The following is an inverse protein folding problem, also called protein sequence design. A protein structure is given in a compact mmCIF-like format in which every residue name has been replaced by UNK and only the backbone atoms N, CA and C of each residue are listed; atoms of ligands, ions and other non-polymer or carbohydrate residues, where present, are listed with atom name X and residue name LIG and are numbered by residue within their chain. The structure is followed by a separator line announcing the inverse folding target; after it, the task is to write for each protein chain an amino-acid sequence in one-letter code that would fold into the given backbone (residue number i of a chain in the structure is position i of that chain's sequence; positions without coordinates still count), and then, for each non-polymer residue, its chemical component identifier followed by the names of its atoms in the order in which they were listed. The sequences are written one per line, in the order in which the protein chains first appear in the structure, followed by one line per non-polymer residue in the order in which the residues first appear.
data_IF_602967945443
#
_entry.id   IF_602967945443
#
_cell.length_a   1.000
_cell.length_b   1.000
_cell.length_c   1.000
_cell.angle_alpha   90.00
_cell.angle_beta   90.00
_cell.angle_gamma   90.00
#
_symmetry.space_group_name_H-M   'P 1'
#
loop_
_entity.id
_entity.type
_entity.pdbx_description
1 polymer ?
#
# COMPACT_ATOMS: atom_id res chain seq x y z
N UNK A 1 2.62 7.78 -21.23
CA UNK A 1 3.42 6.87 -20.37
C UNK A 1 3.96 7.14 -19.38
N UNK A 2 2.62 6.80 -18.09
CA UNK A 2 2.70 7.79 -16.91
C UNK A 2 3.97 8.10 -16.21
N UNK A 3 3.05 8.91 -15.24
CA UNK A 3 4.24 9.81 -14.71
C UNK A 3 4.46 8.92 -13.00
N UNK A 4 5.82 8.13 -12.91
CA UNK A 4 6.49 7.27 -11.90
C UNK A 4 6.60 8.16 -11.01
N UNK A 5 6.18 7.29 -9.29
CA UNK A 5 6.48 8.32 -8.51
C UNK A 5 7.23 7.12 -7.32
N UNK A 6 7.96 7.13 -6.68
CA UNK A 6 8.10 6.32 -5.22
C UNK A 6 7.96 7.27 -4.16
N UNK A 7 6.94 6.30 -3.22
CA UNK A 7 6.26 7.31 -1.75
C UNK A 7 7.20 7.00 -0.79
N UNK A 8 7.03 8.02 0.17
CA UNK A 8 7.40 8.03 1.22
C UNK A 8 7.35 6.69 2.08
N UNK A 9 7.18 7.27 3.13
CA UNK A 9 6.29 6.37 4.28
C UNK A 9 5.01 6.42 4.36
N UNK A 10 4.17 4.88 4.24
CA UNK A 10 2.54 4.82 4.19
C UNK A 10 2.37 3.95 5.05
N UNK A 11 0.85 4.06 5.02
CA UNK A 11 0.17 2.87 5.79
C UNK A 11 -0.56 2.38 5.33
N UNK A 12 -0.52 1.25 4.58
CA UNK A 12 -1.21 0.46 3.80
C UNK A 12 -2.98 0.09 3.98
N UNK A 13 -4.19 0.33 3.37
CA UNK A 13 -5.58 0.25 3.80
C UNK A 13 -6.26 -0.42 2.49
N UNK A 14 -6.98 -1.39 3.26
CA UNK A 14 -7.65 -1.98 2.03
C UNK A 14 -6.89 -3.17 1.11
N UNK A 15 -5.80 -3.37 1.58
CA UNK A 15 -4.84 -3.87 0.88
C UNK A 15 -5.63 -5.32 0.18
N UNK A 16 -6.03 -4.99 -1.01
CA UNK A 16 -6.24 -6.30 -2.01
C UNK A 16 -5.48 -6.83 -3.42
N UNK A 17 -4.26 -6.63 -2.79
CA UNK A 17 -2.93 -6.96 -3.11
C UNK A 17 -2.53 -8.67 -3.93
N UNK A 18 -3.03 -9.22 -2.86
CA UNK A 18 -2.49 -10.85 -3.20
C UNK A 18 -3.77 -11.43 -4.11
N UNK A 19 -4.70 -10.89 -4.06
CA UNK A 19 -6.31 -11.15 -4.81
C UNK A 19 -7.04 -10.64 -5.29
N UNK A 20 -7.15 -10.04 -6.74
CA UNK A 20 -7.84 -8.97 -6.79
C UNK A 20 -9.52 -8.98 -6.58
N UNK A 21 -9.76 -8.00 -6.68
CA UNK A 21 -11.70 -7.85 -6.65
C UNK A 21 -12.20 -7.13 -7.10
N UNK A 22 -13.35 -7.45 -7.83
CA UNK A 22 -14.30 -6.70 -8.69
C UNK A 22 -15.01 -4.97 -7.98
N UNK A 23 -14.13 -4.58 -8.20
CA UNK A 23 -14.57 -2.81 -8.47
C UNK A 23 -16.00 -2.33 -8.78
N UNK A 24 -16.89 -1.47 -8.76
CA UNK A 24 -17.99 -0.88 -8.52
C UNK A 24 -18.42 -1.37 -10.38
N UNK A 25 -17.91 -0.81 -10.82
CA UNK A 25 -17.68 -1.09 -12.46
C UNK A 25 -17.64 -2.59 -13.04
N UNK A 26 -17.86 -3.63 -11.66
CA UNK A 26 -17.64 -5.28 -11.95
C UNK A 26 -15.80 -5.59 -12.48
N UNK A 27 -15.02 -4.70 -12.51
CA UNK A 27 -13.81 -4.96 -12.97
C UNK A 27 -12.74 -5.90 -11.88
N UNK A 28 -11.87 -6.67 -12.25
CA UNK A 28 -11.00 -7.44 -11.15
C UNK A 28 -9.77 -6.36 -11.12
N UNK A 29 -9.53 -5.50 -9.68
CA UNK A 29 -8.33 -5.00 -10.18
C UNK A 29 -7.61 -5.14 -8.62
N UNK A 30 -6.66 -5.00 -8.48
CA UNK A 30 -5.53 -5.45 -7.71
C UNK A 30 -5.80 -3.77 -7.09
N UNK A 31 -5.25 -3.39 -4.95
CA UNK A 31 -5.82 -1.83 -5.12
C UNK A 31 -4.97 -2.41 -3.73
N UNK A 32 -4.79 -0.86 -3.33
CA UNK A 32 -4.74 -0.33 -2.05
C UNK A 32 -4.97 1.28 -1.75
N UNK A 33 -5.36 1.85 -0.92
CA UNK A 33 -5.73 2.69 -0.16
C UNK A 33 -4.25 3.20 0.56
N UNK A 34 -3.81 3.97 -0.10
CA UNK A 34 -2.29 4.59 0.60
C UNK A 34 -2.67 6.05 1.64
N UNK A 35 -2.33 5.58 2.57
CA UNK A 35 -2.80 6.49 3.80
C UNK A 35 -1.40 7.35 4.34
N UNK A 36 -1.34 8.43 4.73
CA UNK A 36 0.24 9.22 4.62
C UNK A 36 -0.61 10.52 5.32
N UNK A 37 0.32 10.70 6.79
CA UNK A 37 -0.20 12.33 7.57
C UNK A 37 0.25 13.26 6.76
N UNK A 38 -1.06 14.48 6.56
CA UNK A 38 -0.99 15.53 6.44
C UNK A 38 0.30 16.98 6.77
N UNK A 39 0.96 16.12 7.89
CA UNK A 39 1.98 17.29 8.09
C UNK A 39 2.95 16.56 6.70
N UNK A 40 3.23 15.63 6.01
CA UNK A 40 4.05 15.24 5.11
C UNK A 40 3.91 15.66 3.62
N UNK A 41 4.27 17.42 3.85
CA UNK A 41 4.08 18.43 3.15
C UNK A 41 5.46 17.97 1.52
N UNK A 42 6.08 17.15 1.72
CA UNK A 42 7.14 16.59 0.31
C UNK A 42 6.18 16.02 -0.35
N UNK A 43 5.64 15.14 0.41
CA UNK A 43 4.55 13.79 -0.02
C UNK A 43 3.67 14.60 -0.57
N UNK A 44 3.40 15.23 -0.28
CA UNK A 44 1.97 16.39 -1.09
C UNK A 44 2.13 16.97 -2.17
N UNK A 45 3.33 17.52 -1.81
CA UNK A 45 3.88 18.23 -2.94
C UNK A 45 4.43 17.39 -4.16
N UNK A 46 5.03 16.48 -3.80
CA UNK A 46 5.14 15.30 -4.79
C UNK A 46 4.09 14.73 -5.47
N UNK A 47 3.43 14.33 -5.35
CA UNK A 47 1.95 13.92 -5.82
C UNK A 47 1.43 14.86 -6.78
N UNK A 48 1.08 16.21 -6.27
CA UNK A 48 0.30 17.25 -6.95
C UNK A 48 1.22 17.43 -8.17
N UNK A 49 2.45 17.74 -8.21
CA UNK A 49 3.57 17.97 -8.95
C UNK A 49 3.39 17.08 -10.33
N UNK A 50 2.96 15.37 -9.70
CA UNK A 50 2.57 14.64 -10.81
C UNK A 50 1.41 14.11 -11.35
N UNK A 51 0.36 14.97 -10.56
CA UNK A 51 -1.21 15.09 -10.81
C UNK A 51 -1.38 16.02 -11.98
N UNK A 52 -0.40 17.03 -11.55
CA UNK A 52 -0.12 17.80 -12.76
C UNK A 52 0.22 17.64 -13.77
N UNK A 53 1.69 16.95 -14.11
CA UNK A 53 2.20 16.60 -15.01
C UNK A 53 1.55 15.33 -15.88
N UNK A 54 0.92 14.87 -15.07
CA UNK A 54 -0.52 13.58 -15.56
C UNK A 54 -1.41 14.26 -16.29
N UNK A 55 -2.06 15.72 -15.77
CA UNK A 55 -3.57 16.54 -16.45
C UNK A 55 -2.15 16.79 -17.56
N UNK A 56 -1.63 17.38 -17.40
CA UNK A 56 -0.35 17.76 -18.90
C UNK A 56 -0.57 17.15 -20.37
N UNK A 57 -0.10 15.59 -19.43
CA UNK A 57 -0.13 14.84 -20.70
C UNK A 57 -1.73 14.60 -21.37
N UNK A 58 -2.56 14.32 -20.64
CA UNK A 58 -3.40 14.31 -20.89
C UNK A 58 -4.21 15.21 -21.88
N UNK A 59 -4.39 16.65 -21.43
CA UNK A 59 -4.21 17.82 -22.73
C UNK A 59 -3.45 17.57 -23.66
N UNK A 60 -2.27 16.79 -23.77
CA UNK A 60 -1.72 17.41 -24.45
C UNK A 60 -1.99 15.90 -26.04
N UNK A 61 -2.47 14.92 -25.19
CA UNK A 61 -3.09 14.07 -25.36
C UNK A 61 -4.80 14.02 -26.26
N UNK A 62 -5.56 15.72 -26.13
CA UNK A 62 -6.68 15.74 -26.19
C UNK A 62 -7.58 14.88 -25.59
N UNK A 63 -7.57 14.64 -24.57
CA UNK A 63 -8.61 13.89 -23.77
C UNK A 63 -9.28 14.72 -23.08
N UNK A 64 -9.26 15.78 -22.06
CA UNK A 64 -9.58 17.19 -21.65
C UNK A 64 -8.86 18.27 -21.69
N UNK A 65 -9.86 19.32 -22.26
CA UNK A 65 -9.49 20.72 -22.18
C UNK A 65 -8.40 21.13 -21.18
N UNK A 66 -7.30 21.83 -20.96
CA UNK A 66 -6.21 22.73 -20.07
C UNK A 66 -7.49 23.48 -18.97
N UNK A 67 -8.71 23.96 -19.41
CA UNK A 67 -9.81 24.67 -18.17
C UNK A 67 -10.28 23.59 -17.69
N UNK A 68 -9.92 22.68 -17.78
CA UNK A 68 -11.09 21.29 -16.79
C UNK A 68 -10.16 20.86 -15.50
N UNK A 69 -8.89 21.42 -15.41
CA UNK A 69 -8.08 21.47 -14.38
C UNK A 69 -8.85 21.62 -12.78
N UNK A 70 -9.44 22.40 -12.65
CA UNK A 70 -10.45 22.51 -11.17
C UNK A 70 -11.52 21.25 -11.60
N UNK A 71 -12.22 20.93 -12.53
CA UNK A 71 -13.25 20.25 -12.28
C UNK A 71 -12.96 18.44 -12.69
N UNK A 72 -11.76 18.11 -13.21
CA UNK A 72 -11.29 16.77 -13.41
C UNK A 72 -11.54 16.24 -11.98
N UNK A 73 -11.31 14.82 -12.05
CA UNK A 73 -11.22 14.19 -10.52
C UNK A 73 -9.95 13.78 -9.95
N UNK A 74 -9.54 14.28 -9.27
CA UNK A 74 -7.46 14.12 -8.42
C UNK A 74 -7.97 13.12 -7.74
N UNK A 75 -6.73 11.92 -7.70
CA UNK A 75 -6.70 10.88 -6.91
C UNK A 75 -6.07 11.03 -5.92
N UNK A 76 -5.52 12.54 -5.27
CA UNK A 76 -5.08 12.85 -3.82
C UNK A 76 -6.37 12.85 -3.06
N UNK A 77 -6.51 12.52 -1.81
CA UNK A 77 -8.03 12.73 -0.89
C UNK A 77 -7.73 13.44 0.58
N UNK A 78 -8.72 13.69 0.82
CA UNK A 78 -8.19 14.24 2.08
C UNK A 78 -9.17 13.56 3.67
N UNK A 79 -8.94 12.81 4.10
CA UNK A 79 -9.28 11.79 5.00
C UNK A 79 -10.20 12.51 6.50
N UNK A 80 -10.08 13.43 6.70
CA UNK A 80 -10.70 14.25 7.81
C UNK A 80 -11.95 15.02 6.91
N UNK A 81 -12.13 15.63 6.07
CA UNK A 81 -13.24 16.02 5.22
C UNK A 81 -14.13 15.07 4.64
N UNK A 82 -13.67 13.71 4.50
CA UNK A 82 -14.39 12.81 3.69
C UNK A 82 -15.00 11.69 5.17
N UNK A 83 -14.17 11.82 6.72
CA UNK A 83 -14.22 11.56 7.89
C UNK A 83 -15.64 11.95 8.08
N UNK A 84 -15.64 13.64 8.23
CA UNK A 84 -16.93 14.87 8.41
C UNK A 84 -18.17 14.63 7.58
N UNK A 85 -17.37 14.00 6.32
CA UNK A 85 -19.00 14.10 5.44
C UNK A 85 -19.39 12.79 5.37
N UNK A 86 -19.37 11.59 5.90
CA UNK A 86 -19.25 10.67 5.99
C UNK A 86 -19.27 9.29 5.12
N UNK A 87 -18.29 9.94 4.21
CA UNK A 87 -18.42 9.36 3.15
C UNK A 87 -16.87 7.62 3.50
N UNK A 88 -16.20 8.32 4.47
CA UNK A 88 -15.52 7.41 5.46
C UNK A 88 -15.83 7.19 6.76
N UNK A 89 -15.55 6.21 7.07
CA UNK A 89 -16.11 5.65 8.47
C UNK A 89 -14.53 6.27 9.68
N UNK A 90 -15.03 6.73 10.54
CA UNK A 90 -14.17 7.09 11.56
C UNK A 90 -13.43 6.10 12.12
N UNK A 91 -12.22 5.80 12.99
CA UNK A 91 -11.30 4.77 13.42
C UNK A 91 -10.62 4.01 11.95
N UNK A 92 -10.68 3.83 11.20
CA UNK A 92 -9.93 2.95 9.75
C UNK A 92 -8.47 4.26 9.95
N UNK A 93 -7.97 4.61 10.73
CA UNK A 93 -6.79 5.55 9.99
C UNK A 93 -7.28 6.68 8.98
N UNK A 94 -7.87 7.21 8.56
CA UNK A 94 -8.30 8.17 7.84
C UNK A 94 -8.21 9.86 8.65
N UNK A 95 -8.31 9.77 10.06
CA UNK A 95 -8.08 10.93 10.96
C UNK A 95 -6.48 11.70 10.81
N UNK A 96 -6.41 13.04 10.19
CA UNK A 96 -5.21 13.35 10.09
C UNK A 96 -4.58 12.59 9.28
N UNK A 97 -5.18 12.37 8.17
CA UNK A 97 -4.33 11.25 7.14
C UNK A 97 -4.99 12.22 5.93
N UNK A 98 -3.89 12.29 4.54
CA UNK A 98 -4.22 12.59 3.11
C UNK A 98 -4.12 10.60 2.77
N UNK A 99 -4.93 10.67 1.56
CA UNK A 99 -4.57 9.32 1.03
C UNK A 99 -5.11 9.41 -0.43
N UNK A 100 -4.60 8.48 -1.13
CA UNK A 100 -4.83 8.09 -2.66
C UNK A 100 -4.96 6.71 -2.86
N UNK A 101 -5.65 5.92 -4.00
CA UNK A 101 -5.78 4.63 -4.13
C UNK A 101 -5.34 4.42 -5.37
N UNK A 102 -4.59 3.53 -5.14
CA UNK A 102 -3.71 2.62 -6.74
C UNK A 102 -4.39 1.31 -7.01
N UNK A 103 -4.52 1.60 -7.83
CA UNK A 103 -4.54 -0.42 -8.61
C UNK A 103 -4.14 -0.13 -9.77
N UNK A 104 -4.46 -2.07 -9.99
CA UNK A 104 -3.73 -2.86 -11.52
C UNK A 104 -4.82 -3.60 -11.76
N UNK A 105 -4.36 -4.05 -12.92
CA UNK A 105 -5.63 -4.81 -13.71
C UNK A 105 -5.43 -6.20 -12.87
N UNK A 106 -6.41 -6.77 -12.59
CA UNK A 106 -6.38 -8.23 -11.46
C UNK A 106 -7.06 -8.92 -12.51
N UNK A 107 -7.45 -8.89 -13.67
CA UNK A 107 -8.23 -9.72 -14.63
C UNK A 107 -7.32 -10.56 -15.83
N UNK A 108 -7.35 -12.03 -14.96
CA UNK A 108 -6.58 -12.74 -15.82
C UNK A 108 -6.24 -12.99 -17.05
N UNK A 109 -7.47 -12.59 -17.63
CA UNK A 109 -7.94 -12.98 -19.49
C UNK A 109 -7.34 -11.37 -20.05
N UNK A 110 -7.35 -10.47 -19.29
CA UNK A 110 -7.24 -9.54 -19.76
C UNK A 110 -5.32 -9.19 -20.38
N UNK A 111 -4.79 -8.58 -21.38
CA UNK A 111 -3.91 -8.57 -22.20
C UNK A 111 -3.01 -7.33 -20.81
N UNK A 112 -3.87 -6.21 -20.29
CA UNK A 112 -3.41 -5.68 -19.31
C UNK A 112 -2.69 -6.19 -18.02
N UNK A 113 -3.49 -7.61 -17.60
CA UNK A 113 -3.01 -8.11 -16.62
C UNK A 113 -1.52 -8.28 -15.81
N UNK A 114 -1.46 -7.32 -14.41
CA UNK A 114 -0.37 -7.06 -13.70
C UNK A 114 -0.51 -6.93 -12.76
N UNK A 115 -0.67 -7.61 -12.32
CA UNK A 115 -0.31 -8.09 -10.62
C UNK A 115 0.91 -7.66 -9.57
N UNK A 116 0.71 -6.61 -9.13
CA UNK A 116 1.86 -5.55 -8.21
C UNK A 116 2.70 -6.65 -7.20
N UNK A 117 4.17 -6.53 -7.79
CA UNK A 117 5.04 -7.26 -6.83
C UNK A 117 5.17 -6.90 -5.25
N UNK A 118 5.41 -7.69 -4.49
CA UNK A 118 5.05 -7.60 -3.15
C UNK A 118 6.11 -7.59 -2.68
N UNK A 119 7.23 -6.86 -1.89
CA UNK A 119 8.51 -6.76 -1.85
C UNK A 119 8.56 -6.58 0.03
N UNK A 120 10.30 -6.54 0.55
CA UNK A 120 10.10 -6.94 1.82
C UNK A 120 11.85 -6.60 2.04
N UNK A 121 12.66 -5.63 2.85
CA UNK A 121 13.87 -5.63 3.20
C UNK A 121 14.40 -7.20 3.56
N UNK A 122 15.45 -7.68 2.97
CA UNK A 122 16.30 -8.96 3.51
C UNK A 122 17.16 -8.79 3.31
N UNK A 123 18.42 -9.00 4.49
CA UNK A 123 19.95 -8.56 4.30
C UNK A 123 20.80 -7.51 3.58
N UNK A 124 19.60 -6.26 3.28
CA UNK A 124 19.98 -4.91 2.67
C UNK A 124 19.63 -5.61 1.26
N UNK A 125 18.96 -6.39 0.85
CA UNK A 125 18.16 -6.31 -0.90
C UNK A 125 16.79 -7.08 -0.65
N UNK A 126 16.29 -6.35 -1.47
CA UNK A 126 14.79 -6.38 -2.07
C UNK A 126 13.90 -7.92 -2.15
N UNK A 127 13.54 -8.43 -1.49
CA UNK A 127 13.15 -9.48 -1.83
C UNK A 127 11.79 -9.83 -2.30
N UNK A 128 10.89 -10.99 -2.91
CA UNK A 128 9.39 -11.02 -2.95
C UNK A 128 9.13 -11.34 -1.55
N UNK A 129 7.68 -10.96 -1.24
CA UNK A 129 7.23 -11.68 0.01
C UNK A 129 5.97 -13.09 -0.45
N UNK A 130 6.95 -14.12 0.03
CA UNK A 130 5.89 -15.41 -0.44
C UNK A 130 4.76 -15.35 0.74
N UNK A 131 4.80 -15.64 1.85
CA UNK A 131 3.97 -15.37 2.86
C UNK A 131 2.97 -14.52 3.08
N UNK A 132 1.56 -14.35 1.83
CA UNK A 132 0.81 -13.49 2.28
C UNK A 132 0.57 -12.52 3.84
N UNK A 133 0.37 -12.93 4.49
CA UNK A 133 0.17 -12.68 6.10
C UNK A 133 0.96 -11.33 6.55
N UNK A 134 2.21 -11.74 5.81
CA UNK A 134 3.12 -10.54 6.12
C UNK A 134 2.72 -9.38 5.45
N UNK A 135 2.26 -8.98 4.29
CA UNK A 135 1.26 -7.89 3.59
C UNK A 135 -0.10 -7.78 3.99
N UNK A 136 -0.80 -6.83 5.16
CA UNK A 136 -2.13 -6.52 5.37
C UNK A 136 -2.27 -5.39 5.34
N UNK A 137 -3.55 -5.24 5.66
CA UNK A 137 -4.06 -3.71 5.66
C UNK A 137 -3.59 -3.66 6.90
N UNK A 138 -3.07 -2.12 7.67
CA UNK A 138 -2.28 -1.72 8.34
C UNK A 138 -0.86 -1.60 8.72
N UNK A 139 0.08 -2.65 8.10
CA UNK A 139 1.05 -2.52 7.63
C UNK A 139 1.63 -1.33 6.86
N UNK A 140 3.31 -1.24 7.55
CA UNK A 140 3.53 -0.01 7.21
C UNK A 140 4.50 -0.33 5.34
N UNK A 141 4.48 0.62 4.41
CA UNK A 141 4.83 0.44 3.35
C UNK A 141 5.35 1.78 2.46
N UNK A 142 6.29 1.07 1.71
CA UNK A 142 6.31 1.99 0.16
C UNK A 142 5.71 1.72 -0.89
N UNK A 143 5.45 2.11 -1.66
CA UNK A 143 4.88 2.29 -2.98
C UNK A 143 5.33 3.06 -4.67
N UNK A 144 5.43 1.89 -5.65
CA UNK A 144 5.85 2.04 -6.69
C UNK A 144 4.15 2.55 -7.37
N UNK A 145 4.24 4.08 -7.51
CA UNK A 145 3.35 4.75 -8.60
C UNK A 145 3.46 5.05 -9.72
N UNK A 146 2.34 4.92 -10.81
CA UNK A 146 2.04 5.49 -11.66
C UNK A 146 0.82 6.41 -11.81
N UNK A 147 1.11 7.84 -12.32
CA UNK A 147 0.33 8.47 -12.53
C UNK A 147 -0.33 8.68 -13.86
N UNK A 148 -1.34 8.80 -14.35
CA UNK A 148 -1.91 8.56 -16.15
C UNK A 148 -3.48 9.29 -16.30
N UNK A 149 -3.45 10.26 -16.78
CA UNK A 149 -4.67 10.93 -17.18
C UNK A 149 -5.60 9.45 -17.86
N UNK A 150 -6.78 9.88 -17.50
CA UNK A 150 -8.08 8.52 -18.08
C UNK A 150 -9.45 9.41 -18.35
N UNK A 151 -10.19 9.18 -19.52
CA UNK A 151 -11.58 9.63 -19.95
C UNK A 151 -12.29 8.08 -20.24
N UNK A 152 -13.33 7.88 -19.30
CA UNK A 152 -14.70 7.25 -19.52
C UNK A 152 -15.49 8.09 -19.83
N UNK A 153 -16.57 7.03 -20.66
CA UNK A 153 -18.01 8.40 -20.86
C UNK A 153 -18.64 8.55 -19.76
N UNK A 154 -18.34 8.02 -18.57
CA UNK A 154 -18.46 8.18 -17.00
C UNK A 154 -17.97 9.26 -16.16
N UNK A 155 -16.70 9.49 -16.37
CA UNK A 155 -15.77 10.47 -15.80
C UNK A 155 -14.32 10.31 -16.67
N UNK A 156 -13.83 11.45 -15.98
CA UNK A 156 -12.16 12.18 -16.55
C UNK A 156 -11.56 12.71 -15.39
N UNK A 157 -10.26 12.25 -15.42
CA UNK A 157 -9.09 12.76 -14.56
C UNK A 157 -7.80 12.27 -14.40
N UNK A 158 -7.35 12.14 -13.06
CA UNK A 158 -5.90 11.51 -13.11
C UNK A 158 -6.54 10.15 -12.14
N UNK A 159 -5.71 9.33 -12.67
CA UNK A 159 -5.80 7.79 -12.02
C UNK A 159 -4.45 7.54 -11.39
N UNK A 160 -3.99 6.50 -10.66
CA UNK A 160 -3.05 6.21 -9.79
C UNK A 160 -2.69 4.32 -10.23
N UNK A 161 -1.62 3.98 -11.41
CA UNK A 161 -1.55 2.71 -11.04
C UNK A 161 -0.72 2.11 -9.91
N UNK A 162 -1.36 1.18 -9.61
CA UNK A 162 -0.11 0.05 -8.93
C UNK A 162 0.96 -0.45 -9.39
N UNK A 163 2.28 -0.31 -9.11
CA UNK A 163 3.10 -1.11 -9.91
C UNK A 163 3.84 -2.19 -8.53
N UNK A 164 4.18 -1.34 -8.02
CA UNK A 164 5.18 -2.62 -6.37
C UNK A 164 4.85 -1.43 -5.37
N UNK A 165 4.98 -2.73 -4.13
CA UNK A 165 4.97 -2.14 -2.91
C UNK A 165 5.98 -2.75 -1.76
N UNK A 166 6.70 -2.20 -1.17
CA UNK A 166 7.70 -2.87 -0.54
C UNK A 166 7.11 -2.54 1.02
N UNK A 167 7.36 -3.66 2.06
CA UNK A 167 6.74 -3.70 3.28
C UNK A 167 7.74 -2.96 3.89
N UNK A 168 8.06 -1.82 4.38
CA UNK A 168 8.92 -1.33 5.66
C UNK A 168 8.66 -1.19 6.88
N UNK A 169 7.16 -2.14 7.59
CA UNK A 169 6.98 -2.18 9.37
C UNK A 169 5.95 -2.63 9.26
N UNK A 170 5.90 -3.58 10.30
CA UNK A 170 4.11 -3.59 10.80
C UNK A 170 3.77 -2.56 11.74
N UNK A 171 1.95 -3.00 11.97
CA UNK A 171 1.67 -2.06 12.11
C UNK A 171 -0.04 -2.58 12.38
N UNK A 172 -0.52 -1.63 13.23
CA UNK A 172 -2.12 -1.84 14.01
C UNK A 172 -2.95 -2.84 12.62
N UNK A 173 -3.97 -4.27 12.48
CA UNK A 173 -3.84 -4.51 11.96
C UNK A 173 -5.63 -3.93 11.48
N UNK A 174 -6.00 -3.54 10.26
CA UNK A 174 -6.70 -2.39 9.47
C UNK A 174 -8.07 -3.18 9.54
N UNK A 175 -8.08 -4.90 8.90
CA UNK A 175 -8.89 -5.92 8.74
C UNK A 175 -9.90 -6.68 8.70
N UNK A 176 -9.75 -5.68 10.35
CA UNK A 176 -10.80 -6.36 11.47
C UNK A 176 -10.23 -7.83 12.37
N UNK A 177 -9.37 -8.73 11.27
CA UNK A 177 -8.59 -9.88 11.97
C UNK A 177 -7.64 -9.62 13.07
N UNK A 178 -8.00 -10.60 14.02
CA UNK A 178 -6.70 -10.60 15.15
C UNK A 178 -6.00 -11.30 14.85
N UNK A 179 -4.18 -11.19 15.00
CA UNK A 179 -3.49 -12.13 14.41
C UNK A 179 -3.28 -13.20 15.53
N UNK A 180 -2.97 -14.33 14.82
CA UNK A 180 -2.87 -15.40 15.30
C UNK A 180 -2.25 -15.52 16.58
N UNK A 181 -0.95 -15.19 16.29
CA UNK A 181 0.11 -14.65 17.59
C UNK A 181 -0.95 -14.23 18.79
N UNK A 182 -1.16 -13.24 18.68
CA UNK A 182 -2.41 -12.21 19.57
C UNK A 182 -3.73 -13.07 20.24
N UNK A 183 -4.52 -14.24 19.33
CA UNK A 183 -5.28 -14.85 19.72
C UNK A 183 -4.75 -16.57 20.57
N UNK A 184 -3.58 -16.56 20.27
CA UNK A 184 -3.29 -17.84 21.10
C UNK A 184 -1.92 -17.62 21.74
N UNK A 185 -1.47 -17.12 22.19
CA UNK A 185 -0.75 -15.94 22.84
C UNK A 185 -0.49 -16.84 24.54
N UNK A 186 -1.61 -16.66 24.54
CA UNK A 186 -1.83 -17.67 26.49
C UNK A 186 -1.66 -19.13 25.95
N UNK A 187 -2.04 -19.04 25.11
CA UNK A 187 -2.45 -20.84 24.68
C UNK A 187 -0.77 -21.25 24.51
N UNK A 188 0.11 -20.60 23.57
CA UNK A 188 1.44 -20.69 23.32
C UNK A 188 2.34 -20.98 24.38
N UNK A 189 2.11 -19.78 25.44
CA UNK A 189 2.78 -19.66 26.54
C UNK A 189 2.92 -21.09 27.73
N UNK A 190 1.41 -21.62 27.73
CA UNK A 190 1.50 -22.69 28.59
C UNK A 190 1.89 -23.93 27.45
N UNK A 191 1.87 -24.18 26.68
CA UNK A 191 2.24 -25.21 26.07
C UNK A 191 3.82 -25.51 26.27
N UNK A 192 4.07 -26.86 25.99
CA UNK A 192 5.31 -26.85 25.73
C UNK A 192 5.24 -27.28 23.98
N UNK A 193 6.55 -27.41 23.60
CA UNK A 193 6.98 -28.13 21.94
C UNK A 193 6.16 -29.28 21.88
N UNK A 194 6.05 -29.12 20.45
CA UNK A 194 5.14 -30.19 19.49
C UNK A 194 6.45 -31.21 19.48
N UNK A 195 6.31 -32.31 19.95
CA UNK A 195 7.23 -33.79 19.54
C UNK A 195 7.93 -34.07 18.21
N UNK A 196 9.16 -33.53 18.45
CA UNK A 196 9.66 -32.83 16.84
C UNK A 196 10.25 -31.94 16.76
N UNK A 197 10.11 -31.15 17.46
CA UNK A 197 10.32 -29.32 17.54
C UNK A 197 11.75 -29.34 18.53
N UNK A 198 13.18 -29.40 18.13
CA UNK A 198 13.78 -29.17 18.90
C UNK A 198 14.34 -27.59 18.73
N UNK A 199 13.58 -27.12 19.78
CA UNK A 199 14.21 -25.47 19.87
C UNK A 199 16.03 -25.83 19.93
N UNK A 200 16.51 -24.94 18.24
CA UNK A 200 18.05 -25.00 18.42
C UNK A 200 18.50 -23.54 19.04
N UNK A 201 18.08 -23.48 20.46
CA UNK A 201 18.59 -21.83 21.02
C UNK A 201 20.19 -22.16 21.43
N UNK A 202 21.03 -22.41 20.50
CA UNK A 202 22.21 -22.34 21.00
C UNK A 202 22.58 -20.86 21.46
N UNK A 203 22.34 -20.23 22.29
CA UNK A 203 23.58 -18.76 22.95
C UNK A 203 24.80 -19.69 23.31
N UNK A 204 25.57 -19.22 22.01
CA UNK A 204 26.84 -18.98 22.17
C UNK A 204 27.59 -18.16 23.01
N UNK A 205 27.57 -18.80 24.36
CA UNK A 205 28.49 -17.86 25.20
C UNK A 205 29.40 -17.15 24.57
N UNK A 206 29.54 -16.20 24.59
CA UNK A 206 30.92 -15.20 24.04
C UNK A 206 32.22 -16.01 25.10
N UNK A 207 33.12 -16.59 23.50
CA UNK A 207 34.37 -16.84 24.28
C UNK A 207 34.75 -16.06 25.27
N UNK A 208 35.09 -16.66 26.67
CA UNK A 208 36.21 -15.98 27.51
C UNK A 208 37.55 -15.87 26.86
N UNK A 209 37.92 -14.98 27.13
CA UNK A 209 39.70 -14.30 26.57
C UNK A 209 40.35 -15.77 27.04
N UNK A 210 40.93 -16.41 25.83
CA UNK A 210 41.92 -17.34 26.32
C UNK A 210 43.27 -16.72 27.07
N UNK A 211 43.57 -15.54 26.76
CA UNK A 211 44.29 -14.86 27.05
C UNK A 211 45.07 -13.70 28.49
N UNK A 212 44.19 -14.50 29.70
CA UNK A 212 44.49 -13.45 30.80
C UNK A 212 45.93 -13.96 30.99
N UNK A 213 46.61 -12.37 30.87
CA UNK A 213 48.14 -12.21 31.30
C UNK A 213 48.58 -10.67 31.00
#
# INVERSE_FOLDING_TARGET
MGINVKTGQMKASYAYVWKARKNKQGKLKFSVCCLFPKTNAADIKMYNDAIKAAFDEGVAKGMFPAAMWDVVKKPLRDGDSEVKTGIKKPGIGYEGCMFLNANSDGDPDSEHFSPPEITKPLNGKVVAITDQSEFYSGCECRAALSFYPFKTPESRGIAVGLNALFKTGDGDRLDGRESAESAFSEFAAESENLEGDKASMELEKPNADPFGG
#
